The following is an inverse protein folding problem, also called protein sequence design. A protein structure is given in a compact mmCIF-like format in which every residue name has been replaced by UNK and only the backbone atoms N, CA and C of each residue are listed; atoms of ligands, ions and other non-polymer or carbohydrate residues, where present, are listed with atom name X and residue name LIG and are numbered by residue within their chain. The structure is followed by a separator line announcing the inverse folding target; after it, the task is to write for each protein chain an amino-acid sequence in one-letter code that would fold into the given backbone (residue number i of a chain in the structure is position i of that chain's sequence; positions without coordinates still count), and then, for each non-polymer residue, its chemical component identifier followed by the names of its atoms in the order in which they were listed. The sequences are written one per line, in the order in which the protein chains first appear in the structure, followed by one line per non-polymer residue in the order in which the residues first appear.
data_IF_239791008958
#
_entry.id   IF_239791008958
#
_cell.length_a   1.000
_cell.length_b   1.000
_cell.length_c   1.000
_cell.angle_alpha   90.00
_cell.angle_beta   90.00
_cell.angle_gamma   90.00
#
_symmetry.space_group_name_H-M   'P 1'
#
loop_
_entity.id
_entity.type
_entity.pdbx_description
1 polymer ?
#
# COMPACT_ATOMS: atom_id res chain seq x y z
N UNK A 1 17.34 -26.81 -24.25
CA UNK A 1 17.75 -26.47 -23.08
C UNK A 1 17.28 -24.99 -22.83
N UNK A 2 17.21 -23.76 -23.79
CA UNK A 2 17.11 -22.53 -23.41
C UNK A 2 15.56 -22.59 -22.73
N UNK A 3 14.32 -23.39 -22.96
CA UNK A 3 13.11 -23.06 -22.33
C UNK A 3 13.12 -23.13 -21.40
N UNK A 4 13.82 -24.11 -20.37
CA UNK A 4 13.82 -24.71 -18.91
C UNK A 4 14.24 -23.14 -18.23
N UNK A 5 15.25 -22.52 -18.38
CA UNK A 5 16.08 -21.38 -17.91
C UNK A 5 14.66 -19.99 -18.18
N UNK A 6 14.15 -20.09 -18.85
CA UNK A 6 13.01 -19.12 -19.00
C UNK A 6 12.28 -19.22 -18.26
N UNK A 7 11.31 -20.57 -18.25
CA UNK A 7 10.41 -21.00 -17.10
C UNK A 7 11.10 -20.66 -15.52
N UNK A 8 11.96 -21.40 -15.36
CA UNK A 8 12.20 -20.86 -13.87
C UNK A 8 12.76 -19.63 -13.76
N UNK A 9 13.13 -18.53 -14.84
CA UNK A 9 13.21 -16.96 -14.39
C UNK A 9 11.85 -16.65 -13.96
N UNK A 10 10.86 -16.74 -14.51
CA UNK A 10 9.04 -16.38 -14.83
C UNK A 10 8.70 -16.83 -13.28
N UNK A 11 9.07 -17.99 -12.65
CA UNK A 11 9.01 -18.58 -11.41
C UNK A 11 9.37 -17.78 -9.96
N UNK A 12 10.98 -17.14 -10.68
CA UNK A 12 11.78 -16.93 -9.72
C UNK A 12 10.89 -15.16 -9.19
N UNK A 13 10.47 -14.60 -10.82
CA UNK A 13 9.91 -13.35 -10.69
C UNK A 13 8.54 -13.32 -10.15
N UNK A 14 7.69 -14.36 -10.09
CA UNK A 14 6.61 -14.72 -9.20
C UNK A 14 6.42 -14.55 -7.78
N UNK A 15 7.72 -15.63 -7.47
CA UNK A 15 7.88 -15.87 -6.16
C UNK A 15 8.27 -14.29 -5.38
N UNK A 16 8.98 -13.55 -6.11
CA UNK A 16 10.03 -12.24 -5.48
C UNK A 16 8.85 -11.33 -5.38
N UNK A 17 7.64 -11.52 -6.53
CA UNK A 17 6.63 -10.63 -6.40
C UNK A 17 5.68 -10.84 -5.34
N UNK A 18 5.25 -11.62 -4.82
CA UNK A 18 4.33 -12.19 -3.66
C UNK A 18 5.05 -11.70 -2.66
N UNK A 19 6.20 -12.04 -2.31
CA UNK A 19 7.20 -11.69 -0.95
C UNK A 19 6.94 -9.86 -1.15
N UNK A 20 7.11 -9.27 -2.06
CA UNK A 20 6.88 -7.71 -1.80
C UNK A 20 5.56 -7.00 -1.59
N UNK A 21 4.57 -7.68 -2.09
CA UNK A 21 3.33 -7.25 -1.65
C UNK A 21 2.95 -7.57 -0.11
N UNK A 22 3.53 -8.97 0.57
CA UNK A 22 3.48 -9.08 1.79
C UNK A 22 3.76 -8.14 2.77
N UNK A 23 5.02 -7.41 2.04
CA UNK A 23 5.78 -6.73 3.13
C UNK A 23 4.91 -5.00 3.00
N UNK A 24 4.53 -4.72 1.98
CA UNK A 24 3.64 -3.70 1.82
C UNK A 24 2.20 -3.10 2.41
N UNK A 25 1.72 -4.65 2.59
CA UNK A 25 0.27 -4.70 3.30
C UNK A 25 1.07 -3.92 4.77
N UNK A 26 1.91 -4.96 5.32
CA UNK A 26 2.26 -4.96 6.84
C UNK A 26 2.56 -3.35 6.90
N UNK A 27 3.17 -2.67 5.75
CA UNK A 27 3.72 -1.11 5.85
C UNK A 27 1.77 -0.43 6.23
N UNK A 28 1.32 -0.54 5.20
CA UNK A 28 -0.25 -0.19 5.32
C UNK A 28 -0.92 -0.07 6.64
N UNK A 29 -0.73 -1.66 7.10
CA UNK A 29 -1.36 -1.89 8.34
C UNK A 29 -0.51 -1.21 9.44
N UNK A 30 1.03 -0.44 9.23
CA UNK A 30 1.37 0.09 10.47
C UNK A 30 1.28 1.61 10.21
N UNK A 31 1.41 2.13 9.10
CA UNK A 31 0.34 3.28 8.91
C UNK A 31 -0.89 3.49 9.70
N UNK A 32 -1.81 2.54 9.07
CA UNK A 32 -3.25 2.77 9.99
C UNK A 32 -3.17 2.80 11.66
N UNK A 33 -2.21 1.96 12.05
CA UNK A 33 -1.81 1.89 13.61
C UNK A 33 -1.32 3.20 13.99
N UNK A 34 -0.52 3.52 13.40
CA UNK A 34 -0.32 5.44 13.83
C UNK A 34 -0.75 6.24 13.43
N UNK A 35 -1.60 6.18 12.62
CA UNK A 35 -3.11 7.27 12.53
C UNK A 35 -3.97 6.84 13.41
N UNK A 36 -4.55 5.80 14.30
CA UNK A 36 -5.40 5.57 15.31
C UNK A 36 -4.80 5.86 16.94
N UNK A 37 -3.48 5.80 16.65
CA UNK A 37 -2.64 5.80 17.57
C UNK A 37 -2.81 7.60 18.06
N UNK A 38 -2.24 8.48 17.23
CA UNK A 38 -2.70 9.86 16.80
C UNK A 38 -4.26 10.64 17.05
N UNK A 39 -5.43 9.73 16.39
CA UNK A 39 -6.10 10.53 16.30
C UNK A 39 -6.78 10.21 18.25
N UNK A 40 -6.44 9.16 18.67
CA UNK A 40 -6.99 8.77 20.36
C UNK A 40 -5.75 9.94 21.00
N UNK A 41 -4.48 10.02 20.78
CA UNK A 41 -4.05 11.62 21.05
C UNK A 41 -4.95 12.27 21.13
N UNK A 42 -5.08 13.02 19.95
CA UNK A 42 -6.11 13.95 19.78
C UNK A 42 -6.98 14.49 20.60
N UNK A 43 -7.95 13.10 20.71
CA UNK A 43 -9.08 12.53 21.30
C UNK A 43 -8.80 13.08 22.95
N UNK A 44 -7.91 12.67 23.49
CA UNK A 44 -7.12 12.86 25.04
C UNK A 44 -6.77 14.70 25.17
N UNK A 45 -6.19 15.04 24.22
CA UNK A 45 -6.22 16.32 24.06
C UNK A 45 -7.68 17.55 23.85
N UNK A 46 -8.51 17.08 23.88
CA UNK A 46 -9.69 17.77 23.57
C UNK A 46 -10.33 17.45 24.72
N UNK A 47 -10.43 15.94 25.48
CA UNK A 47 -10.50 15.93 26.92
C UNK A 47 -10.15 16.99 27.86
N UNK A 48 -8.70 16.93 27.53
CA UNK A 48 -8.10 18.04 28.71
C UNK A 48 -8.57 19.22 28.13
N UNK A 49 -8.56 19.60 26.97
CA UNK A 49 -9.36 20.94 26.84
C UNK A 49 -10.55 21.22 26.98
N UNK A 50 -11.47 20.21 27.17
CA UNK A 50 -12.77 20.25 27.67
C UNK A 50 -13.11 20.54 29.27
N UNK A 51 -11.70 19.63 30.11
CA UNK A 51 -12.13 19.72 31.27
C UNK A 51 -11.30 21.68 32.06
N UNK A 52 -10.47 21.90 31.16
CA UNK A 52 -10.24 23.23 31.55
C UNK A 52 -10.94 24.32 31.31
N UNK A 53 -11.29 24.40 30.13
CA UNK A 53 -12.70 25.27 29.46
C UNK A 53 -13.58 25.55 30.98
N UNK A 54 -14.50 23.73 30.72
CA UNK A 54 -15.18 23.66 31.72
C UNK A 54 -14.97 24.31 33.94
N UNK A 55 -13.62 24.26 34.02
CA UNK A 55 -13.06 24.74 35.14
C UNK A 55 -12.87 26.10 35.37
N UNK A 56 -12.72 26.75 33.97
CA UNK A 56 -12.47 28.13 33.69
C UNK A 56 -14.00 28.80 34.03
N UNK A 57 -14.89 27.91 33.42
CA UNK A 57 -16.16 28.73 33.34
C UNK A 57 -17.04 28.03 35.01
N UNK A 58 -16.40 27.06 35.56
CA UNK A 58 -17.42 26.68 36.98
C UNK A 58 -16.46 27.77 38.10
N UNK A 59 -15.50 28.58 37.79
CA UNK A 59 -14.66 29.33 38.88
C UNK A 59 -14.35 30.52 38.43
N UNK A 60 -14.54 30.98 37.40
CA UNK A 60 -14.31 32.22 36.36
C UNK A 60 -12.77 32.80 37.00
N UNK A 61 -12.04 31.68 37.07
CA UNK A 61 -10.57 31.49 37.21
C UNK A 61 -10.00 31.42 35.69
N UNK A 62 -9.76 32.02 35.30
CA UNK A 62 -8.79 32.30 33.64
C UNK A 62 -7.45 30.50 34.04
N UNK A 63 -7.98 29.68 32.75
CA UNK A 63 -6.86 28.64 32.23
C UNK A 63 -5.84 29.13 31.27
N UNK A 64 -5.75 30.36 30.81
CA UNK A 64 -5.72 30.31 29.56
C UNK A 64 -4.08 29.92 29.15
N UNK A 65 -3.35 30.05 30.33
CA UNK A 65 -1.34 29.32 30.47
C UNK A 65 -1.54 27.58 30.22
N UNK A 66 -2.91 27.06 30.44
CA UNK A 66 -2.60 25.17 30.81
C UNK A 66 -3.60 25.33 29.15
N UNK A 67 -4.30 26.44 28.58
CA UNK A 67 -5.27 26.18 27.27
C UNK A 67 -4.63 26.46 26.26
N UNK A 68 -3.51 27.24 25.81
CA UNK A 68 -2.93 27.26 24.87
C UNK A 68 -2.08 26.39 24.29
N UNK A 69 -0.94 25.80 25.25
CA UNK A 69 -0.32 24.03 25.22
C UNK A 69 -1.43 23.27 24.58
N UNK A 70 -2.32 23.22 25.33
CA UNK A 70 -3.09 22.21 24.83
C UNK A 70 -3.70 22.37 23.00
N UNK A 71 -3.85 23.79 22.91
CA UNK A 71 -4.54 23.90 21.55
C UNK A 71 -3.15 23.69 20.46
N UNK A 72 -2.09 24.49 20.75
CA UNK A 72 -1.21 24.06 20.56
C UNK A 72 -0.83 22.20 19.84
N UNK A 73 -0.53 21.61 20.85
CA UNK A 73 -0.50 19.95 20.62
C UNK A 73 -1.44 19.32 19.69
N UNK A 74 -3.15 20.19 19.70
CA UNK A 74 -4.33 19.60 19.37
C UNK A 74 -3.43 19.45 17.86
N UNK A 75 -3.21 21.12 17.52
CA UNK A 75 -2.90 21.70 15.77
C UNK A 75 -1.53 20.56 15.33
N UNK A 76 -0.44 20.51 16.25
CA UNK A 76 0.32 19.80 15.83
C UNK A 76 -0.35 18.29 15.71
N UNK A 77 -0.87 17.57 16.52
CA UNK A 77 -1.28 16.11 16.14
C UNK A 77 -1.97 16.09 15.38
N UNK A 78 -3.26 17.29 14.61
CA UNK A 78 -3.95 17.15 13.56
C UNK A 78 -2.81 17.52 12.17
N UNK A 79 -1.83 18.33 12.14
CA UNK A 79 -0.48 17.87 10.98
C UNK A 79 -0.30 17.09 10.91
N UNK A 80 0.19 16.04 12.10
CA UNK A 80 0.66 14.67 11.93
C UNK A 80 -0.53 13.74 11.65
N UNK A 81 -1.46 13.68 11.68
CA UNK A 81 -2.97 12.64 11.59
C UNK A 81 -2.91 13.12 9.98
N UNK A 82 -2.94 14.47 9.32
CA UNK A 82 -3.06 14.90 8.03
C UNK A 82 -1.61 14.22 7.54
N UNK A 83 -0.72 14.01 7.90
CA UNK A 83 0.77 13.41 6.59
C UNK A 83 0.84 11.97 6.65
N UNK A 84 0.23 11.66 7.89
CA UNK A 84 0.12 10.09 7.87
C UNK A 84 -0.90 9.46 6.63
N UNK A 85 -2.01 10.44 7.20
CA UNK A 85 -3.31 10.13 5.96
C UNK A 85 -2.85 10.46 4.56
N UNK A 86 -2.32 11.23 4.03
CA UNK A 86 -1.37 11.51 2.70
C UNK A 86 -1.04 10.38 2.47
N UNK A 87 0.42 9.73 3.30
CA UNK A 87 1.16 8.61 3.25
C UNK A 87 0.32 7.35 3.15
N UNK A 88 -0.83 7.13 3.57
CA UNK A 88 -1.49 5.87 3.35
C UNK A 88 -1.85 5.88 1.71
N UNK A 89 -2.46 7.11 1.64
CA UNK A 89 -3.25 7.44 -0.20
C UNK A 89 -2.30 6.96 -1.17
N UNK A 90 -0.85 7.76 -0.71
CA UNK A 90 -0.16 7.28 -1.40
C UNK A 90 0.33 5.56 -1.57
N UNK A 91 0.59 5.21 -0.51
CA UNK A 91 1.10 3.57 -0.55
C UNK A 91 -0.04 2.90 -1.44
N UNK A 92 -1.05 3.48 -1.13
CA UNK A 92 -2.30 2.37 -1.35
C UNK A 92 -2.46 3.27 -3.09
N UNK A 93 -2.07 4.15 -3.92
CA UNK A 93 -1.93 4.46 -5.49
C UNK A 93 -0.76 3.87 -5.78
N UNK A 94 0.17 3.58 -4.96
CA UNK A 94 1.63 3.08 -5.29
C UNK A 94 1.54 1.31 -5.58
N UNK A 95 0.70 1.17 -4.55
CA UNK A 95 0.38 -0.43 -4.93
C UNK A 95 -0.71 -0.96 -5.82
N UNK A 96 -1.55 0.12 -6.07
CA UNK A 96 -2.60 0.16 -6.95
C UNK A 96 -1.33 0.13 -8.55
N UNK A 97 -1.20 1.14 -8.95
CA UNK A 97 -0.27 0.98 -10.52
C UNK A 97 0.98 0.23 -10.15
N UNK A 98 1.42 -0.37 -9.37
CA UNK A 98 2.06 -1.89 -9.51
C UNK A 98 1.32 -3.01 -9.57
N UNK A 99 0.66 -3.19 -9.61
CA UNK A 99 -0.69 -4.16 -9.76
C UNK A 99 -1.12 -4.43 -10.94
N UNK A 100 -1.26 -2.96 -11.57
CA UNK A 100 -2.02 -2.56 -12.96
C UNK A 100 -0.57 -3.09 -13.89
N UNK A 101 0.32 -2.60 -13.29
CA UNK A 101 1.96 -2.75 -14.10
C UNK A 101 2.47 -4.24 -14.31
N UNK A 102 2.18 -4.80 -13.48
CA UNK A 102 2.15 -6.41 -12.98
C UNK A 102 1.27 -7.26 -13.95
N UNK A 103 0.04 -6.83 -13.78
CA UNK A 103 -1.13 -7.78 -14.22
C UNK A 103 -0.76 -7.49 -15.92
N UNK A 104 0.16 -5.97 -16.37
CA UNK A 104 -0.06 -5.87 -18.13
C UNK A 104 0.93 -6.65 -18.56
N UNK A 105 2.01 -6.84 -17.66
CA UNK A 105 3.49 -7.23 -17.70
C UNK A 105 2.82 -9.10 -18.58
N UNK A 106 1.96 -9.23 -17.33
CA UNK A 106 1.56 -10.84 -17.32
C UNK A 106 0.64 -11.23 -18.61
N UNK A 107 0.03 -10.42 -18.83
CA UNK A 107 -0.91 -10.26 -20.08
C UNK A 107 0.09 -10.72 -21.47
N UNK A 108 0.94 -9.65 -21.38
CA UNK A 108 1.95 -9.39 -22.53
C UNK A 108 2.44 -10.86 -22.76
N UNK A 109 3.25 -11.27 -21.27
CA UNK A 109 4.03 -12.79 -21.20
C UNK A 109 3.40 -13.76 -21.55
N UNK A 110 1.97 -14.21 -21.45
CA UNK A 110 0.75 -15.28 -21.58
C UNK A 110 0.97 -14.84 -23.13
N UNK A 111 0.75 -13.72 -23.70
CA UNK A 111 0.01 -13.79 -25.03
C UNK A 111 1.39 -14.40 -26.36
N UNK A 112 2.82 -13.87 -25.96
CA UNK A 112 3.91 -14.06 -26.06
C UNK A 112 4.47 -15.62 -26.28
N UNK A 113 3.63 -16.37 -25.15
CA UNK A 113 3.68 -18.05 -24.69
C UNK A 113 3.08 -18.33 -25.64
N UNK A 114 1.86 -17.79 -25.96
CA UNK A 114 1.01 -18.32 -26.97
C UNK A 114 0.95 -18.53 -28.07
N UNK A 115 1.62 -17.28 -28.74
CA UNK A 115 2.11 -17.50 -30.09
C UNK A 115 3.49 -18.34 -30.27
N UNK A 116 4.02 -18.61 -29.39
CA UNK A 116 5.25 -19.37 -29.25
C UNK A 116 4.76 -20.77 -29.22
N UNK A 117 3.88 -21.08 -28.39
CA UNK A 117 2.88 -22.83 -28.71
C UNK A 117 2.78 -22.88 -29.77
N UNK A 118 2.00 -21.78 -30.50
CA UNK A 118 1.14 -22.19 -31.76
C UNK A 118 1.67 -22.06 -33.12
N UNK A 119 2.89 -21.49 -33.35
CA UNK A 119 4.15 -21.47 -34.07
C UNK A 119 4.82 -22.80 -34.21
N UNK A 120 5.28 -23.32 -32.96
CA UNK A 120 5.27 -25.21 -32.85
C UNK A 120 4.84 -25.98 -33.83
N UNK A 121 3.69 -25.64 -32.98
CA UNK A 121 2.33 -26.76 -33.43
C UNK A 121 2.13 -26.96 -34.89
N UNK A 122 2.17 -25.73 -35.92
CA UNK A 122 2.07 -25.49 -36.87
C UNK A 122 3.77 -26.35 -37.24
N UNK A 123 4.55 -26.41 -37.03
CA UNK A 123 5.76 -26.46 -37.91
C UNK A 123 5.72 -28.47 -37.58
N UNK A 124 4.92 -29.00 -36.37
CA UNK A 124 5.28 -30.15 -36.10
C UNK A 124 4.10 -31.12 -37.10
N UNK A 125 3.49 -29.92 -37.53
CA UNK A 125 1.95 -30.95 -38.27
C UNK A 125 2.00 -30.97 -39.98
N UNK A 126 3.76 -31.02 -40.86
CA UNK A 126 4.25 -30.50 -41.89
C UNK A 126 4.92 -31.30 -42.13
N UNK A 127 5.65 -32.35 -41.34
CA UNK A 127 6.48 -33.60 -41.62
C UNK A 127 5.91 -34.69 -41.68
N UNK A 128 4.79 -35.22 -41.33
CA UNK A 128 4.41 -36.54 -41.49
C UNK A 128 3.65 -36.80 -42.48
N UNK A 129 4.00 -36.32 -43.85
CA UNK A 129 2.74 -36.23 -45.11
C UNK A 129 3.79 -37.37 -45.97
N UNK A 130 5.08 -37.88 -45.91
CA UNK A 130 6.07 -38.27 -46.94
C UNK A 130 6.19 -39.78 -46.49
N UNK A 131 5.91 -40.56 -46.47
CA UNK A 131 6.05 -41.88 -46.54
C UNK A 131 5.07 -42.47 -47.45
N UNK A 132 5.17 -42.49 -48.97
CA UNK A 132 4.75 -43.45 -50.18
C UNK A 132 5.27 -45.06 -49.82
#
# INVERSE_FOLDING_TARGET
MANWEKIKSSAKRMAKSAIKGTGEVADITSLHIKLRALENKRNKEYETLGKLTYRQLKTGISQAEKIAPVVDNIDTVREKIKSVASAIEEAKQARAERIANEKAIRASEEEELLDEIAAEANLSEEDDDDED
#
